data_IF_429133597418
#
_entry.id   IF_429133597418
#
_cell.length_a   1.000
_cell.length_b   1.000
_cell.length_c   1.000
_cell.angle_alpha   90.00
_cell.angle_beta   90.00
_cell.angle_gamma   90.00
#
_symmetry.space_group_name_H-M   'P 1'
#
loop_
_entity.id
_entity.type
_entity.pdbx_description
1 polymer ?
#
# COMPACT_ATOMS: atom_id res chain seq x y z
N UNK A 1 18.25 46.32 -21.89
CA UNK A 1 17.21 45.71 -20.90
C UNK A 1 16.88 44.89 -21.75
N UNK A 2 16.23 43.56 -21.52
CA UNK A 2 15.34 42.74 -21.56
C UNK A 2 15.28 41.10 -21.90
N UNK A 3 15.10 40.54 -20.72
CA UNK A 3 15.25 39.38 -20.46
C UNK A 3 13.83 38.62 -21.12
N UNK A 4 14.30 37.20 -21.46
CA UNK A 4 13.49 36.15 -22.08
C UNK A 4 13.89 34.85 -21.70
N UNK A 5 12.74 33.79 -21.09
CA UNK A 5 12.89 33.81 -20.09
C UNK A 5 13.73 32.04 -19.79
N UNK A 6 13.62 31.66 -18.46
CA UNK A 6 14.06 30.43 -17.32
C UNK A 6 12.95 29.50 -18.06
N UNK A 7 13.39 28.20 -18.46
CA UNK A 7 12.47 27.01 -18.56
C UNK A 7 12.83 26.51 -17.44
N UNK A 8 11.56 25.77 -17.09
CA UNK A 8 11.49 25.13 -15.68
C UNK A 8 11.92 23.59 -15.87
N UNK A 9 13.33 22.83 -15.65
CA UNK A 9 13.80 21.93 -15.62
C UNK A 9 13.44 20.97 -14.48
N UNK A 10 12.97 19.56 -14.70
CA UNK A 10 12.70 18.87 -13.85
C UNK A 10 13.85 18.81 -12.83
N UNK A 11 13.66 18.27 -11.42
CA UNK A 11 14.78 17.96 -10.40
C UNK A 11 15.44 16.58 -10.38
N UNK A 12 14.87 15.41 -11.73
CA UNK A 12 15.63 14.29 -11.28
C UNK A 12 16.71 14.05 -12.72
N UNK A 13 18.15 14.37 -12.30
CA UNK A 13 19.46 13.91 -13.18
C UNK A 13 19.12 12.67 -14.08
N UNK A 14 19.37 12.88 -15.08
CA UNK A 14 19.42 11.67 -16.09
C UNK A 14 21.45 11.36 -15.87
N UNK A 15 21.67 10.91 -14.91
CA UNK A 15 23.17 10.25 -15.15
C UNK A 15 23.55 8.52 -16.42
N UNK A 16 24.08 9.41 -17.24
CA UNK A 16 24.32 8.07 -18.37
C UNK A 16 25.90 8.12 -18.22
N UNK A 17 26.18 7.12 -16.93
CA UNK A 17 27.17 6.77 -16.83
C UNK A 17 27.64 4.98 -16.20
N UNK A 18 28.47 4.04 -16.38
CA UNK A 18 28.39 3.14 -16.44
C UNK A 18 28.37 2.20 -15.11
N UNK A 19 27.19 1.68 -14.56
CA UNK A 19 27.23 1.05 -13.23
C UNK A 19 28.77 0.49 -12.60
N UNK A 20 29.32 1.15 -11.79
CA UNK A 20 29.97 0.44 -11.06
C UNK A 20 29.34 -0.59 -9.99
N UNK A 21 30.05 -2.04 -9.95
CA UNK A 21 29.07 -2.66 -8.73
C UNK A 21 28.52 -2.62 -7.31
N UNK A 22 26.87 -2.32 -7.11
CA UNK A 22 27.06 -1.96 -5.57
C UNK A 22 27.98 -3.14 -4.73
N UNK A 23 28.02 -2.54 -3.38
CA UNK A 23 28.73 -3.56 -2.17
C UNK A 23 28.05 -4.99 -2.20
N UNK A 24 28.20 -5.97 -1.84
CA UNK A 24 27.33 -7.05 -2.01
C UNK A 24 26.24 -6.71 -0.42
N UNK A 25 24.95 -6.26 -0.99
CA UNK A 25 23.86 -6.12 0.07
C UNK A 25 23.53 -7.71 1.01
N UNK A 26 23.58 -7.80 2.75
CA UNK A 26 23.46 -8.60 3.45
C UNK A 26 22.29 -9.45 2.73
N UNK A 27 22.17 -10.50 2.49
CA UNK A 27 21.51 -11.41 2.15
C UNK A 27 20.32 -11.02 3.29
N UNK A 28 18.42 -10.68 3.38
CA UNK A 28 17.95 -10.51 4.14
C UNK A 28 17.57 -12.72 4.39
N UNK A 29 18.59 -12.91 5.27
CA UNK A 29 18.37 -13.76 5.63
C UNK A 29 17.31 -14.80 6.30
N UNK A 30 16.14 -14.55 5.47
CA UNK A 30 14.54 -14.65 6.61
C UNK A 30 14.23 -15.62 6.32
N UNK A 31 14.53 -16.15 4.75
CA UNK A 31 14.18 -17.52 4.18
C UNK A 31 13.58 -18.39 4.95
N UNK A 32 12.34 -18.32 5.57
CA UNK A 32 11.36 -19.00 6.50
C UNK A 32 10.95 -20.43 5.82
N UNK A 33 12.41 -21.29 6.83
CA UNK A 33 12.66 -22.63 6.10
C UNK A 33 11.62 -23.01 6.91
N UNK A 34 10.87 -23.84 6.29
CA UNK A 34 10.04 -25.19 6.72
C UNK A 34 7.93 -24.80 7.10
N UNK A 35 7.92 -23.43 6.30
CA UNK A 35 6.23 -23.50 6.70
C UNK A 35 5.98 -23.76 5.52
N UNK A 36 4.95 -24.98 5.15
CA UNK A 36 4.20 -25.51 4.45
C UNK A 36 3.38 -23.92 3.59
N UNK A 37 3.27 -24.06 2.34
CA UNK A 37 2.05 -22.77 1.40
C UNK A 37 0.97 -23.26 1.80
N UNK A 38 -0.05 -22.52 2.26
CA UNK A 38 -1.54 -23.05 2.39
C UNK A 38 -2.22 -23.70 0.66
N UNK A 39 -2.64 -24.60 1.07
CA UNK A 39 -3.08 -25.63 0.12
C UNK A 39 -4.46 -24.67 -0.16
N UNK A 40 -4.75 -24.64 -1.79
CA UNK A 40 -6.10 -23.75 -1.99
C UNK A 40 -6.89 -25.18 -2.33
N UNK A 41 -8.08 -24.61 -1.73
CA UNK A 41 -9.03 -25.71 -1.98
C UNK A 41 -9.90 -25.76 -3.55
N UNK A 42 -10.31 -26.31 -3.94
CA UNK A 42 -10.72 -26.53 -5.10
C UNK A 42 -12.35 -25.85 -5.61
N UNK A 43 -11.61 -24.79 -6.84
CA UNK A 43 -12.94 -23.32 -6.63
C UNK A 43 -12.69 -22.17 -5.96
N UNK A 44 -11.43 -22.59 -4.89
CA UNK A 44 -11.26 -20.85 -3.97
C UNK A 44 -10.76 -20.17 -4.65
N UNK A 45 -9.53 -20.46 -5.55
CA UNK A 45 -8.65 -19.49 -6.34
C UNK A 45 -9.31 -19.05 -7.62
N UNK A 46 -10.27 -19.81 -8.17
CA UNK A 46 -10.75 -19.25 -9.02
C UNK A 46 -11.95 -18.47 -8.59
N UNK A 47 -12.82 -18.83 -7.68
CA UNK A 47 -13.46 -17.31 -6.88
C UNK A 47 -13.13 -16.16 -6.63
N UNK A 48 -11.97 -16.39 -5.90
CA UNK A 48 -10.89 -14.97 -5.78
C UNK A 48 -10.52 -14.31 -7.20
N UNK A 49 -9.79 -14.89 -7.86
CA UNK A 49 -10.16 -14.19 -9.10
C UNK A 49 -10.93 -13.97 -9.88
N UNK A 50 -11.89 -14.27 -9.96
CA UNK A 50 -13.27 -14.18 -10.68
C UNK A 50 -13.43 -12.69 -9.85
N UNK A 51 -14.14 -12.91 -8.82
CA UNK A 51 -14.52 -12.07 -7.71
C UNK A 51 -13.68 -10.47 -7.60
N UNK A 52 -11.94 -10.63 -8.40
CA UNK A 52 -10.91 -9.22 -8.60
C UNK A 52 -10.88 -9.39 -9.72
N UNK A 53 -11.69 -9.96 -11.18
CA UNK A 53 -11.86 -9.56 -12.63
C UNK A 53 -13.06 -8.64 -12.50
N UNK A 54 -13.85 -9.40 -11.78
CA UNK A 54 -15.39 -8.85 -11.72
C UNK A 54 -15.17 -7.39 -11.33
N UNK A 55 -14.96 -7.12 -10.63
CA UNK A 55 -14.71 -5.65 -9.50
C UNK A 55 -13.52 -4.54 -10.28
N UNK A 56 -12.79 -4.98 -11.25
CA UNK A 56 -11.50 -4.50 -11.95
C UNK A 56 -11.89 -3.45 -12.88
N UNK A 57 -12.76 -2.90 -13.18
CA UNK A 57 -13.49 -1.52 -13.59
C UNK A 57 -13.61 -0.60 -12.75
N UNK A 58 -14.19 -1.14 -11.48
CA UNK A 58 -14.77 -0.29 -10.15
C UNK A 58 -13.95 -0.26 -9.28
N UNK A 59 -12.36 -0.49 -9.24
CA UNK A 59 -11.37 -0.89 -8.61
C UNK A 59 -10.16 0.24 -9.95
N UNK A 60 -10.81 0.15 -10.63
CA UNK A 60 -9.35 1.10 -11.94
C UNK A 60 -8.43 0.39 -12.59
N UNK A 61 -8.61 -1.16 -12.43
CA UNK A 61 -7.68 -1.87 -12.56
C UNK A 61 -7.53 -2.55 -13.87
N UNK A 62 -6.66 -3.13 -14.75
CA UNK A 62 -6.74 -4.35 -16.01
C UNK A 62 -7.66 -5.32 -15.06
N UNK A 63 -8.10 -6.31 -15.54
CA UNK A 63 -8.71 -7.15 -15.18
C UNK A 63 -7.79 -8.69 -14.33
N UNK A 64 -6.44 -8.77 -15.27
CA UNK A 64 -5.76 -9.65 -14.87
C UNK A 64 -5.07 -9.08 -13.36
N UNK A 65 -4.35 -7.91 -13.40
CA UNK A 65 -3.60 -7.16 -12.20
C UNK A 65 -4.87 -7.11 -10.86
N UNK A 66 -6.45 -7.15 -11.48
CA UNK A 66 -6.83 -7.22 -10.41
C UNK A 66 -7.32 -8.64 -10.02
N UNK A 67 -7.09 -9.58 -10.44
CA UNK A 67 -7.35 -11.38 -10.18
C UNK A 67 -6.53 -10.95 -9.57
N UNK A 68 -4.38 -11.06 -9.76
CA UNK A 68 -3.82 -11.45 -9.04
C UNK A 68 -3.72 -11.21 -7.90
N UNK A 69 -3.75 -9.77 -7.97
CA UNK A 69 -4.01 -8.79 -6.50
C UNK A 69 -5.11 -9.61 -5.61
N UNK A 70 -6.14 -9.68 -6.43
CA UNK A 70 -7.10 -10.38 -5.28
C UNK A 70 -6.54 -12.11 -4.65
N UNK A 71 -5.78 -12.59 -5.54
CA UNK A 71 -4.85 -13.78 -4.91
C UNK A 71 -4.16 -13.51 -4.07
N UNK A 72 -2.71 -12.31 -4.37
CA UNK A 72 -1.93 -12.03 -3.24
C UNK A 72 -2.05 -12.06 -2.31
N UNK A 73 -3.58 -11.07 -1.67
CA UNK A 73 -4.16 -10.03 -0.49
C UNK A 73 -4.67 -11.52 0.11
N UNK A 74 -4.98 -12.58 -0.51
CA UNK A 74 -5.49 -14.25 0.08
C UNK A 74 -4.24 -15.01 0.32
N UNK A 75 -3.21 -15.15 -0.21
CA UNK A 75 -2.11 -16.03 0.14
C UNK A 75 -1.23 -15.51 1.45
N UNK A 76 -1.40 -13.80 1.13
CA UNK A 76 -0.40 -13.01 2.14
C UNK A 76 -1.40 -13.07 3.51
N UNK A 77 -2.52 -12.90 3.37
CA UNK A 77 -3.42 -13.32 4.46
C UNK A 77 -3.38 -14.59 5.25
N UNK A 78 -3.42 -15.46 4.65
CA UNK A 78 -2.73 -16.95 5.20
C UNK A 78 -1.98 -16.91 5.38
N UNK A 79 -0.98 -16.73 5.09
CA UNK A 79 0.65 -16.72 5.13
C UNK A 79 0.64 -16.19 6.85
N UNK A 80 0.23 -14.84 6.77
CA UNK A 80 -0.04 -14.34 7.98
C UNK A 80 -0.64 -15.08 8.97
N UNK A 81 -1.51 -15.76 8.83
CA UNK A 81 -2.71 -15.92 9.68
C UNK A 81 -1.69 -18.02 10.26
N UNK A 82 -0.92 -17.91 9.36
CA UNK A 82 -0.26 -19.46 9.27
C UNK A 82 -1.32 -20.20 9.01
N UNK A 83 -2.78 -19.91 8.10
CA UNK A 83 -3.64 -20.73 7.52
C UNK A 83 -3.14 -21.99 6.42
N UNK A 84 -3.63 -23.33 7.29
CA UNK A 84 -3.11 -24.49 6.60
C UNK A 84 -3.96 -24.43 5.06
N UNK A 85 -5.38 -24.33 5.06
CA UNK A 85 -6.08 -24.04 4.00
C UNK A 85 -6.91 -22.75 3.70
N UNK A 86 -6.57 -22.72 2.29
CA UNK A 86 -7.13 -21.49 1.69
C UNK A 86 -9.28 -21.75 1.07
N UNK A 87 -10.01 -21.58 1.87
CA UNK A 87 -11.11 -22.11 1.50
C UNK A 87 -12.57 -20.85 0.49
N UNK A 88 -13.22 -20.94 0.07
CA UNK A 88 -13.94 -20.28 -0.28
C UNK A 88 -14.36 -18.84 0.48
N UNK A 89 -14.76 -19.44 1.80
CA UNK A 89 -15.31 -18.94 3.11
C UNK A 89 -14.35 -17.60 3.45
N UNK A 90 -13.22 -18.27 3.52
CA UNK A 90 -11.71 -17.74 4.00
C UNK A 90 -11.85 -16.07 2.76
N UNK A 91 -11.77 -16.31 1.56
CA UNK A 91 -11.80 -15.77 0.12
C UNK A 91 -12.52 -14.51 1.06
N UNK A 92 -14.20 -15.18 0.93
CA UNK A 92 -15.27 -14.41 1.09
C UNK A 92 -14.97 -13.33 2.53
N UNK A 93 -14.88 -14.18 3.63
CA UNK A 93 -14.14 -13.26 5.24
C UNK A 93 -13.38 -12.42 4.80
N UNK A 94 -12.52 -12.75 3.88
CA UNK A 94 -11.12 -11.34 3.72
C UNK A 94 -11.90 -10.11 2.93
N UNK A 95 -12.44 -10.65 1.59
CA UNK A 95 -13.37 -9.37 1.09
C UNK A 95 -14.16 -8.19 1.76
N UNK A 96 -14.73 -8.94 2.73
CA UNK A 96 -15.40 -8.33 4.08
C UNK A 96 -14.21 -7.29 4.68
N UNK A 97 -13.41 -7.41 5.11
CA UNK A 97 -12.17 -7.14 5.83
C UNK A 97 -11.37 -6.21 5.32
N UNK A 98 -11.71 -6.50 3.93
CA UNK A 98 -10.60 -5.55 3.41
C UNK A 98 -11.36 -4.10 2.66
N UNK A 99 -10.53 -3.05 2.39
CA UNK A 99 -11.13 -1.52 2.02
C UNK A 99 -12.23 -1.92 0.85
N UNK A 100 -12.71 -0.62 0.81
CA UNK A 100 -13.28 0.12 -0.67
C UNK A 100 -12.38 -0.04 -1.84
N UNK A 101 -12.77 0.15 -2.91
CA UNK A 101 -11.72 0.08 -3.64
C UNK A 101 -10.65 -1.19 -4.00
N UNK A 102 -10.71 -2.03 -3.45
CA UNK A 102 -9.52 -3.50 -3.39
C UNK A 102 -10.41 -4.22 -4.21
N UNK A 103 -10.07 -5.10 -5.21
CA UNK A 103 -10.97 -5.48 -6.07
C UNK A 103 -11.28 -6.78 -5.29
N UNK A 104 -11.00 -7.69 -4.11
CA UNK A 104 -11.53 -8.96 -3.71
C UNK A 104 -12.59 -8.20 -2.38
N UNK A 105 -12.47 -6.78 -2.45
CA UNK A 105 -13.40 -6.38 -1.68
C UNK A 105 -15.40 -6.08 -1.81
N UNK A 106 -16.09 -6.49 -1.08
CA UNK A 106 -17.29 -6.77 -1.13
C UNK A 106 -18.27 -5.43 -1.37
N UNK A 107 -17.61 -3.91 -0.65
CA UNK A 107 -17.55 -2.69 -0.55
C UNK A 107 -17.21 -2.30 -2.12
N UNK A 108 -16.45 -2.60 -2.93
CA UNK A 108 -16.32 -1.78 -4.31
C UNK A 108 -17.42 -1.72 -5.01
N UNK A 109 -16.80 -0.76 -5.44
CA UNK A 109 -18.11 0.02 -6.67
C UNK A 109 -19.38 -0.34 -6.20
N UNK A 110 -20.12 0.64 -4.66
CA UNK A 110 -20.93 0.27 -4.33
C UNK A 110 -21.72 2.01 -4.12
N UNK A 111 -20.03 2.62 -4.36
CA UNK A 111 -20.66 4.15 -4.72
C UNK A 111 -19.66 4.55 -6.20
N UNK A 112 -20.19 5.68 -6.89
CA UNK A 112 -19.11 5.99 -7.71
C UNK A 112 -18.94 7.64 -7.60
N UNK A 113 -17.61 8.04 -7.86
CA UNK A 113 -17.13 8.97 -7.99
C UNK A 113 -16.63 10.18 -8.95
N UNK A 114 -16.70 11.22 -8.71
CA UNK A 114 -16.10 11.94 -10.10
C UNK A 114 -15.28 12.81 -9.55
N UNK A 115 -13.62 13.02 -9.72
CA UNK A 115 -12.89 13.63 -8.92
C UNK A 115 -12.92 15.03 -9.94
N UNK A 116 -12.70 16.41 -9.46
CA UNK A 116 -12.39 17.13 -10.47
C UNK A 116 -10.56 17.55 -10.35
N UNK A 117 -10.60 18.34 -11.57
CA UNK A 117 -8.97 18.06 -12.20
C UNK A 117 -8.18 18.73 -10.81
N UNK A 118 -8.39 19.58 -10.17
CA UNK A 118 -7.37 20.10 -9.46
C UNK A 118 -7.54 18.97 -8.24
N UNK A 119 -8.23 17.90 -7.69
CA UNK A 119 -8.25 16.52 -7.00
C UNK A 119 -7.55 15.41 -7.69
N UNK A 120 -7.29 15.57 -9.15
CA UNK A 120 -6.28 14.63 -10.06
C UNK A 120 -5.07 15.26 -10.25
N UNK A 121 -4.74 16.66 -10.08
CA UNK A 121 -3.49 17.19 -9.89
C UNK A 121 -2.54 16.64 -8.72
N UNK A 122 -3.14 16.82 -7.39
CA UNK A 122 -3.09 16.58 -6.06
C UNK A 122 -3.13 15.23 -5.91
N UNK A 123 -3.80 14.20 -6.54
CA UNK A 123 -3.49 12.83 -6.06
C UNK A 123 -2.21 12.45 -7.21
N UNK A 124 -1.79 13.41 -7.81
CA UNK A 124 -0.52 13.34 -9.53
C UNK A 124 0.42 13.10 -8.59
N UNK A 125 0.55 13.58 -7.53
CA UNK A 125 2.09 14.35 -6.52
C UNK A 125 1.99 13.02 -6.02
N UNK A 126 0.96 11.94 -5.79
CA UNK A 126 1.13 10.95 -4.64
C UNK A 126 2.26 9.68 -5.37
N UNK A 127 3.17 8.79 -5.08
CA UNK A 127 3.84 7.98 -6.04
C UNK A 127 2.76 6.97 -6.60
N UNK A 128 3.13 6.76 -7.82
CA UNK A 128 2.37 5.82 -8.65
C UNK A 128 1.77 4.72 -7.79
N UNK A 129 2.46 3.57 -7.08
CA UNK A 129 2.26 2.47 -6.18
C UNK A 129 1.11 2.90 -5.40
N UNK A 130 1.05 3.94 -4.95
CA UNK A 130 0.13 4.31 -3.66
C UNK A 130 -0.79 4.77 -4.45
N UNK A 131 -1.32 5.38 -5.31
CA UNK A 131 -2.35 6.29 -6.24
C UNK A 131 -3.88 6.07 -5.94
N UNK A 132 -3.79 4.90 -6.69
CA UNK A 132 -5.34 4.13 -6.72
C UNK A 132 -5.51 3.73 -5.02
N UNK A 133 -4.94 3.48 -4.45
CA UNK A 133 -5.01 2.90 -2.86
C UNK A 133 -5.34 4.17 -2.30
N UNK A 134 -4.54 5.52 -2.31
CA UNK A 134 -4.89 6.21 -1.60
C UNK A 134 -6.26 7.15 -2.29
N UNK A 135 -6.54 7.23 -3.43
CA UNK A 135 -8.08 7.44 -4.20
C UNK A 135 -9.05 6.46 -3.64
N UNK A 136 -9.04 5.30 -3.65
CA UNK A 136 -9.31 4.17 -2.86
C UNK A 136 -9.87 4.91 -1.10
N UNK A 137 -9.18 5.63 -0.40
CA UNK A 137 -9.23 6.12 0.69
C UNK A 137 -10.28 6.90 0.96
N UNK A 138 -9.78 8.32 0.02
CA UNK A 138 -10.40 9.29 -0.16
C UNK A 138 -11.92 9.37 -0.51
N UNK A 139 -11.99 8.61 -1.06
CA UNK A 139 -13.13 7.75 -2.14
C UNK A 139 -14.64 7.65 -1.23
N UNK A 140 -13.60 6.21 -0.10
CA UNK A 140 -14.81 5.63 1.32
C UNK A 140 -14.77 6.46 2.37
N UNK A 141 -13.55 7.79 2.57
CA UNK A 141 -14.14 8.63 3.55
C UNK A 141 -15.18 9.54 2.73
N UNK A 142 -15.09 9.54 1.77
CA UNK A 142 -16.49 11.13 1.47
C UNK A 142 -17.95 10.06 1.23
N UNK A 143 -17.70 8.92 0.55
CA UNK A 143 -19.16 7.68 1.12
C UNK A 143 -18.68 7.98 2.78
N UNK A 144 -18.25 7.63 3.59
CA UNK A 144 -18.00 7.42 5.11
C UNK A 144 -19.17 8.54 5.97
N UNK A 145 -18.52 9.87 5.57
CA UNK A 145 -18.71 10.98 6.15
C UNK A 145 -19.92 12.05 5.22
N UNK A 146 -20.79 11.53 4.54
CA UNK A 146 -21.52 11.95 3.35
C UNK A 146 -21.01 13.48 2.70
N UNK A 147 -19.51 13.46 2.20
CA UNK A 147 -18.83 14.34 1.90
C UNK A 147 -19.44 14.92 0.32
N UNK A 148 -19.96 13.77 -0.14
CA UNK A 148 -20.77 13.98 -1.27
C UNK A 148 -20.14 12.84 -2.24
N UNK A 149 -20.62 12.84 -4.12
CA UNK A 149 -19.60 12.42 -4.82
C UNK A 149 -18.84 12.75 -5.51
N UNK A 150 -18.30 14.24 -5.48
CA UNK A 150 -17.35 14.83 -6.40
C UNK A 150 -16.25 15.25 -5.30
N UNK A 151 -15.18 14.52 -5.44
CA UNK A 151 -14.09 14.40 -4.74
C UNK A 151 -12.89 15.90 -5.16
N UNK A 152 -13.22 16.98 -4.69
CA UNK A 152 -12.75 18.03 -4.41
C UNK A 152 -11.32 18.15 -3.56
N UNK A 153 -10.45 18.72 -3.59
CA UNK A 153 -8.85 18.84 -2.69
C UNK A 153 -9.10 18.95 -1.21
N UNK A 154 -10.56 19.53 -1.16
CA UNK A 154 -10.61 19.68 0.37
C UNK A 154 -11.45 18.41 1.11
N UNK A 155 -11.89 17.76 0.29
CA UNK A 155 -12.38 16.32 0.50
C UNK A 155 -11.12 15.10 0.73
N UNK A 156 -10.27 15.09 -0.13
CA UNK A 156 -8.93 14.92 0.20
C UNK A 156 -8.11 15.32 1.48
N UNK A 157 -8.08 16.58 1.87
CA UNK A 157 -7.84 16.97 2.61
C UNK A 157 -8.38 16.75 4.30
N UNK A 158 -9.74 15.97 4.13
CA UNK A 158 -10.33 15.68 5.54
C UNK A 158 -9.62 14.38 5.69
N UNK A 159 -9.56 13.90 4.39
CA UNK A 159 -8.56 11.92 4.65
C UNK A 159 -6.91 12.33 5.66
N UNK A 160 -6.31 13.40 4.47
CA UNK A 160 -4.69 13.47 4.85
C UNK A 160 -5.00 13.98 6.47
N UNK A 161 -5.88 14.93 7.02
CA UNK A 161 -5.69 15.41 8.35
C UNK A 161 -5.97 13.70 9.27
N UNK A 162 -6.93 13.12 8.93
CA UNK A 162 -6.97 12.03 9.43
C UNK A 162 -5.99 10.62 9.39
N UNK A 163 -5.13 11.03 8.95
CA UNK A 163 -3.75 9.97 8.68
C UNK A 163 -3.07 10.89 9.63
N UNK A 164 -3.05 12.40 9.32
CA UNK A 164 -1.70 12.91 10.27
C UNK A 164 -2.09 12.69 11.62
N UNK A 165 -3.30 13.18 12.21
CA UNK A 165 -3.71 12.45 13.06
C UNK A 165 -3.10 11.41 14.26
N UNK A 166 -3.09 9.91 13.46
CA UNK A 166 -2.85 8.94 13.27
C UNK A 166 -1.72 8.59 12.97
N UNK A 167 -0.95 9.16 12.19
CA UNK A 167 0.75 9.39 11.90
C UNK A 167 1.43 9.88 12.95
N UNK A 168 0.99 11.28 13.52
CA UNK A 168 1.78 12.01 14.52
C UNK A 168 1.62 10.98 16.27
N UNK A 169 0.00 10.48 16.03
CA UNK A 169 0.19 9.62 17.60
C UNK A 169 0.70 8.31 17.70
N UNK A 170 1.14 7.33 16.44
CA UNK A 170 2.35 6.52 16.01
C UNK A 170 3.41 7.08 16.53
N UNK A 171 3.71 8.06 16.17
CA UNK A 171 5.35 9.15 16.39
C UNK A 171 5.53 9.24 17.68
N UNK A 172 4.56 9.71 18.14
CA UNK A 172 4.59 10.18 19.47
C UNK A 172 4.74 9.18 21.23
N UNK A 173 3.91 8.01 20.09
CA UNK A 173 3.90 7.21 21.56
C UNK A 173 5.25 6.80 21.87
N UNK A 174 5.52 6.08 23.25
CA UNK A 174 6.72 4.81 23.87
C UNK A 174 6.94 3.94 23.21
N UNK A 175 8.15 3.57 22.10
CA UNK A 175 7.67 2.44 21.03
C UNK A 175 9.15 2.10 21.15
N UNK A 176 9.02 0.48 21.30
CA UNK A 176 10.85 -0.21 21.29
C UNK A 176 10.84 0.10 19.51
N UNK A 177 11.57 1.12 19.07
CA UNK A 177 12.15 1.39 18.01
C UNK A 177 13.53 0.61 17.22
N UNK A 178 13.45 -0.03 16.58
CA UNK A 178 14.39 -0.69 15.53
C UNK A 178 15.00 0.86 15.09
N UNK A 179 16.78 0.06 14.84
CA UNK A 179 17.71 1.08 14.36
C UNK A 179 17.25 0.64 12.76
N UNK A 180 17.80 2.05 12.47
CA UNK A 180 17.54 1.89 10.67
C UNK A 180 19.04 2.57 10.10
N UNK A 181 19.13 1.67 9.03
CA UNK A 181 20.45 1.83 8.24
C UNK A 181 20.30 3.55 7.55
N UNK A 182 21.33 4.38 7.15
CA UNK A 182 21.42 5.82 7.05
C UNK A 182 20.55 5.70 5.37
N UNK A 183 20.43 5.05 4.49
CA UNK A 183 19.73 4.88 3.56
C UNK A 183 18.53 4.44 3.18
N UNK A 184 17.80 3.76 4.19
CA UNK A 184 17.13 3.36 4.50
C UNK A 184 15.87 4.53 5.25
N UNK A 185 16.64 4.84 6.27
CA UNK A 185 15.86 6.29 7.12
C UNK A 185 16.19 7.64 6.24
N UNK A 186 16.94 7.76 5.08
CA UNK A 186 16.68 8.83 4.10
C UNK A 186 15.73 8.61 3.08
N UNK A 187 15.00 7.17 2.49
CA UNK A 187 14.12 7.16 1.66
C UNK A 187 13.13 7.18 2.46
N UNK A 188 13.09 6.70 4.00
CA UNK A 188 12.01 7.34 4.75
C UNK A 188 11.47 8.58 5.18
N UNK A 189 12.27 9.52 5.19
CA UNK A 189 12.02 10.87 5.63
C UNK A 189 11.94 11.39 4.11
N UNK A 190 11.46 11.35 2.98
CA UNK A 190 11.43 11.62 2.08
C UNK A 190 9.44 11.40 1.54
N UNK A 191 9.09 10.28 3.08
CA UNK A 191 7.36 10.73 2.74
C UNK A 191 7.00 11.46 3.46
N UNK A 192 5.93 11.93 2.95
CA UNK A 192 4.81 12.73 3.73
C UNK A 192 4.18 12.52 5.01
N UNK A 193 4.74 13.61 5.72
CA UNK A 193 4.47 13.16 7.19
C UNK A 193 2.92 13.23 7.67
N UNK A 194 2.44 13.38 7.25
CA UNK A 194 0.77 12.72 7.65
C UNK A 194 0.72 11.32 7.43
N UNK A 195 1.41 10.16 6.50
CA UNK A 195 1.21 8.81 6.69
C UNK A 195 2.66 8.18 7.22
N UNK A 196 4.08 9.36 7.27
CA UNK A 196 5.30 8.82 8.00
C UNK A 196 4.87 7.31 9.30
N UNK A 197 3.86 7.99 10.23
CA UNK A 197 4.27 6.61 11.40
C UNK A 197 3.22 5.62 11.04
N UNK A 198 1.91 5.31 10.17
CA UNK A 198 1.57 4.49 9.52
C UNK A 198 2.86 3.47 8.87
N UNK A 199 3.50 4.64 8.25
CA UNK A 199 4.70 3.40 7.42
C UNK A 199 5.58 2.81 8.09
N UNK A 200 6.04 3.54 9.03
CA UNK A 200 7.30 3.54 9.96
C UNK A 200 6.49 2.45 10.86
N UNK A 201 5.38 2.46 11.48
CA UNK A 201 4.95 0.72 11.89
C UNK A 201 4.63 -0.50 11.13
N UNK A 202 4.27 -0.31 9.77
CA UNK A 202 4.03 -0.95 9.03
C UNK A 202 5.94 -1.90 8.62
N UNK A 203 6.97 -1.18 8.52
CA UNK A 203 7.96 -1.25 8.07
C UNK A 203 8.86 -1.80 9.36
N UNK A 204 8.83 -1.07 10.23
CA UNK A 204 9.16 -2.27 11.43
C UNK A 204 8.42 -3.67 11.88
N UNK A 205 7.25 -3.06 12.21
CA UNK A 205 6.52 -4.60 12.28
C UNK A 205 6.70 -5.29 11.02
N UNK A 206 7.39 -5.25 9.97
CA UNK A 206 7.51 -6.36 8.83
C UNK A 206 9.04 -6.49 9.37
N UNK A 207 10.08 -5.92 9.49
CA UNK A 207 11.35 -6.28 10.52
C UNK A 207 11.42 -7.18 11.05
N UNK A 208 10.67 -6.69 12.73
CA UNK A 208 10.10 -8.01 13.85
C UNK A 208 9.73 -9.14 13.48
N UNK A 209 9.00 -8.99 12.11
CA UNK A 209 8.07 -10.49 11.64
C UNK A 209 9.20 -10.90 11.04
N UNK A 210 10.30 -10.73 10.44
CA UNK A 210 11.32 -11.26 9.66
C UNK A 210 12.32 -11.77 10.87
N UNK A 211 12.81 -11.34 11.75
CA UNK A 211 13.50 -11.12 12.87
C UNK A 211 14.31 -10.45 12.73
N UNK A 212 14.58 -9.12 12.24
CA UNK A 212 15.27 -8.79 11.56
C UNK A 212 15.71 -7.42 13.03
N UNK A 213 16.87 -7.44 13.40
CA UNK A 213 17.26 -6.32 14.07
C UNK A 213 17.59 -4.63 13.86
N UNK A 214 17.53 -4.71 12.97
CA UNK A 214 17.39 -3.39 12.19
C UNK A 214 16.59 -2.90 11.00
N UNK A 215 16.31 -1.99 10.35
CA UNK A 215 15.55 -1.42 9.54
C UNK A 215 16.57 -1.20 8.43
N UNK A 216 16.86 -2.40 7.22
CA UNK A 216 17.58 -1.72 5.83
C UNK A 216 16.58 -1.52 4.61
N UNK A 217 17.29 -1.44 3.35
CA UNK A 217 16.74 -0.91 2.16
C UNK A 217 15.64 -2.05 1.84
N UNK A 218 16.31 -3.53 2.15
CA UNK A 218 15.67 -4.82 1.72
C UNK A 218 14.34 -4.99 2.23
N UNK A 219 13.80 -4.80 3.88
CA UNK A 219 12.83 -4.48 4.20
C UNK A 219 11.89 -3.44 3.94
N UNK A 220 12.38 -2.06 3.22
CA UNK A 220 11.80 -1.29 2.61
C UNK A 220 11.19 -1.83 1.72
N UNK A 221 11.79 -2.07 0.66
CA UNK A 221 11.32 -2.66 -0.49
C UNK A 221 10.23 -3.98 -0.68
N UNK A 222 10.75 -4.62 0.40
CA UNK A 222 9.59 -5.68 0.28
C UNK A 222 7.97 -5.34 0.75
N UNK A 223 8.20 -4.86 2.14
CA UNK A 223 6.92 -3.91 2.08
C UNK A 223 6.54 -3.09 1.25
N UNK A 224 6.88 -2.65 0.60
CA UNK A 224 6.74 -2.02 -0.73
C UNK A 224 6.13 -2.78 -1.57
N UNK A 225 7.13 -3.39 -2.27
CA UNK A 225 6.42 -5.11 -3.24
C UNK A 225 5.29 -5.46 -3.07
N UNK A 226 4.96 -5.97 -1.66
CA UNK A 226 3.95 -7.07 -0.90
C UNK A 226 2.64 -5.83 -1.46
N UNK A 227 2.54 -4.17 -0.41
CA UNK A 227 1.36 -3.38 -1.04
C UNK A 227 0.84 -3.55 -2.75
N UNK A 228 2.05 -3.29 -3.51
CA UNK A 228 2.11 -3.31 -4.59
C UNK A 228 1.20 -4.63 -4.93
N UNK A 229 1.75 -5.56 -4.78
CA UNK A 229 1.05 -7.04 -5.20
C UNK A 229 -0.04 -7.31 -4.65
N UNK A 230 -0.03 -6.76 -3.54
CA UNK A 230 -1.98 -7.25 -2.70
C UNK A 230 -2.65 -5.86 -2.34
N UNK A 231 -2.44 -4.99 -2.43
CA UNK A 231 -3.12 -3.52 -2.24
C UNK A 231 -3.80 -3.20 -0.97
N UNK A 232 -3.21 -4.17 0.23
CA UNK A 232 -3.30 -3.81 1.63
C UNK A 232 -2.37 -3.30 2.24
N UNK A 233 -2.75 -2.06 2.17
CA UNK A 233 -1.82 -1.63 3.53
C UNK A 233 -1.72 -1.19 4.92
N UNK A 234 -2.52 -2.25 5.37
CA UNK A 234 -3.52 -2.71 6.67
C UNK A 234 -3.02 -4.03 6.96
N UNK A 235 -1.61 -4.68 6.68
CA UNK A 235 -0.82 -5.96 7.30
C UNK A 235 -0.66 -5.68 8.84
N UNK A 236 -0.72 -4.32 9.79
CA UNK A 236 -0.57 -4.54 10.88
C UNK A 236 -1.57 -5.56 11.66
N UNK A 237 -0.80 -5.78 12.96
CA UNK A 237 -1.98 -6.17 13.87
C UNK A 237 -2.96 -5.39 14.49
N UNK A 238 -3.12 -4.02 14.50
CA UNK A 238 -4.03 -3.07 14.02
C UNK A 238 -4.60 -2.68 12.63
N UNK A 239 -5.00 -3.41 12.07
CA UNK A 239 -6.12 -2.72 11.11
C UNK A 239 -7.28 -1.62 11.74
N UNK A 240 -6.72 -0.44 11.71
CA UNK A 240 -7.76 0.50 11.96
C UNK A 240 -9.19 0.24 12.27
N UNK A 241 -9.71 -0.21 13.34
CA UNK A 241 -10.91 -0.24 13.16
C UNK A 241 -12.00 0.87 13.75
#
# INVERSE_FOLDING_TARGET
MSAAPRASGCPFPHGDEPAEMPPASCPVSGARAGRATPLWEAGARDAAEATGRAAAGASRLDENRAASMAVRAVESRADQRSAERITELFVRTLGRKLGYGHPLSDRTGVAAFTWTPEAEARLAEVPDFCRELTRWRVEWTAHKLGLGTTVTPEVMQVKYEMWGRVSHAIKDRDRDALPWTASARSRFDGIPEFVQGQVLEAVEGNARRLGATEVDDAVVDLVIHRWIETGDFHEGLYGFR
#
